data_IF_961291201331
#
_entry.id   IF_961291201331
#
_cell.length_a   1.000
_cell.length_b   1.000
_cell.length_c   1.000
_cell.angle_alpha   90.00
_cell.angle_beta   90.00
_cell.angle_gamma   90.00
#
_symmetry.space_group_name_H-M   'P 1'
#
loop_
_entity.id
_entity.type
_entity.pdbx_description
1 polymer ?
2 non-polymer ?
3 water ?
#
# COMPACT_ATOMS: atom_id res chain seq x y z
N UNK A 2 18.22 15.93 -3.97
CA UNK A 2 17.77 16.58 -5.22
C UNK A 2 16.41 16.06 -5.67
N UNK A 3 15.39 16.92 -5.58
CA UNK A 3 14.05 16.54 -5.97
C UNK A 3 14.01 16.38 -7.49
N UNK A 4 14.87 17.11 -8.19
CA UNK A 4 14.92 17.02 -9.65
C UNK A 4 15.57 15.71 -10.04
N UNK A 5 16.57 15.28 -9.27
CA UNK A 5 17.26 14.03 -9.55
C UNK A 5 16.24 12.89 -9.53
N UNK A 6 15.34 12.94 -8.54
CA UNK A 6 14.29 11.94 -8.38
C UNK A 6 13.36 11.98 -9.58
N UNK A 7 12.92 13.19 -9.94
CA UNK A 7 12.01 13.39 -11.06
C UNK A 7 12.67 12.97 -12.37
N UNK A 8 13.92 13.39 -12.55
CA UNK A 8 14.67 13.06 -13.76
C UNK A 8 14.81 11.56 -13.89
N UNK A 9 15.09 10.87 -12.78
CA UNK A 9 15.25 9.42 -12.83
C UNK A 9 13.91 8.73 -13.08
N UNK A 10 12.86 9.17 -12.38
CA UNK A 10 11.55 8.56 -12.56
C UNK A 10 11.08 8.71 -14.00
N UNK A 11 11.22 9.93 -14.55
CA UNK A 11 10.82 10.19 -15.93
C UNK A 11 11.62 9.33 -16.89
N UNK A 12 12.90 9.14 -16.59
CA UNK A 12 13.76 8.34 -17.44
C UNK A 12 13.32 6.87 -17.41
N UNK A 13 13.15 6.32 -16.21
CA UNK A 13 12.73 4.93 -16.06
C UNK A 13 11.38 4.67 -16.73
N UNK A 14 10.46 5.60 -16.56
CA UNK A 14 9.12 5.46 -17.14
C UNK A 14 9.19 5.33 -18.66
N UNK A 15 9.99 6.19 -19.29
CA UNK A 15 10.13 6.17 -20.73
C UNK A 15 10.84 4.92 -21.23
N UNK A 16 11.84 4.45 -20.48
CA UNK A 16 12.54 3.24 -20.89
C UNK A 16 11.54 2.08 -20.89
N UNK A 17 10.65 2.09 -19.92
CA UNK A 17 9.64 1.05 -19.79
C UNK A 17 8.58 1.15 -20.90
N UNK A 18 8.14 2.37 -21.20
CA UNK A 18 7.14 2.57 -22.24
C UNK A 18 7.66 2.16 -23.62
N UNK A 19 8.87 2.61 -23.95
CA UNK A 19 9.48 2.32 -25.24
C UNK A 19 9.78 0.84 -25.42
N UNK A 20 9.97 0.13 -24.32
CA UNK A 20 10.27 -1.29 -24.41
C UNK A 20 11.73 -1.64 -24.34
N UNK A 21 12.59 -0.62 -24.27
CA UNK A 21 14.03 -0.86 -24.20
C UNK A 21 14.35 -1.58 -22.89
N UNK A 22 13.56 -1.31 -21.86
CA UNK A 22 13.76 -1.95 -20.57
C UNK A 22 12.42 -2.39 -20.00
N UNK A 23 12.44 -3.54 -19.32
CA UNK A 23 11.24 -4.06 -18.70
C UNK A 23 11.52 -4.28 -17.21
N UNK A 24 10.46 -4.48 -16.43
CA UNK A 24 10.62 -4.72 -15.01
C UNK A 24 11.55 -5.92 -14.88
N UNK A 25 12.55 -5.82 -14.01
CA UNK A 25 13.48 -6.91 -13.85
C UNK A 25 14.83 -6.66 -14.55
N UNK A 26 14.88 -5.69 -15.45
CA UNK A 26 16.13 -5.41 -16.15
C UNK A 26 17.04 -4.50 -15.33
N UNK A 27 18.32 -4.49 -15.66
CA UNK A 27 19.31 -3.67 -14.96
C UNK A 27 19.33 -2.23 -15.47
N UNK A 28 19.72 -1.33 -14.58
CA UNK A 28 19.86 0.08 -14.92
C UNK A 28 21.29 0.24 -15.41
N UNK A 29 21.55 1.28 -16.23
CA UNK A 29 22.91 1.47 -16.71
C UNK A 29 23.70 2.02 -15.49
N UNK A 30 25.00 2.26 -15.65
CA UNK A 30 25.81 2.76 -14.54
C UNK A 30 25.43 4.17 -14.07
N UNK A 31 25.84 4.52 -12.86
CA UNK A 31 25.55 5.84 -12.32
C UNK A 31 26.32 6.92 -13.08
N UNK A 32 27.51 6.56 -13.55
CA UNK A 32 28.35 7.46 -14.32
C UNK A 32 27.58 7.81 -15.60
N UNK A 33 27.02 6.80 -16.25
CA UNK A 33 26.25 6.99 -17.48
C UNK A 33 24.97 7.77 -17.25
N UNK A 34 24.27 7.46 -16.17
CA UNK A 34 23.02 8.15 -15.85
C UNK A 34 23.22 9.60 -15.45
N UNK A 35 24.20 9.84 -14.59
CA UNK A 35 24.50 11.18 -14.11
C UNK A 35 24.65 12.14 -15.29
N UNK A 36 25.35 11.68 -16.32
CA UNK A 36 25.58 12.49 -17.50
C UNK A 36 24.29 12.65 -18.31
N UNK A 37 23.69 11.52 -18.68
CA UNK A 37 22.46 11.53 -19.46
C UNK A 37 21.40 12.45 -18.88
N UNK A 38 21.20 12.39 -17.57
CA UNK A 38 20.19 13.19 -16.88
C UNK A 38 20.62 14.61 -16.50
N UNK A 39 21.92 14.89 -16.56
CA UNK A 39 22.40 16.22 -16.21
C UNK A 39 22.29 16.55 -14.73
N UNK A 40 22.46 15.53 -13.89
CA UNK A 40 22.41 15.72 -12.44
C UNK A 40 23.73 15.30 -11.83
N UNK A 41 24.12 15.97 -10.75
CA UNK A 41 25.37 15.65 -10.06
C UNK A 41 25.39 14.17 -9.69
N UNK A 42 26.59 13.60 -9.53
CA UNK A 42 26.71 12.20 -9.18
C UNK A 42 26.15 11.99 -7.77
N UNK A 43 26.41 12.93 -6.88
CA UNK A 43 25.92 12.83 -5.51
C UNK A 43 24.40 12.91 -5.43
N UNK A 44 23.80 13.84 -6.17
CA UNK A 44 22.35 13.98 -6.14
C UNK A 44 21.68 12.78 -6.79
N UNK A 45 22.32 12.21 -7.81
CA UNK A 45 21.78 11.04 -8.48
C UNK A 45 21.78 9.86 -7.49
N UNK A 46 22.87 9.70 -6.76
CA UNK A 46 22.96 8.60 -5.81
C UNK A 46 21.93 8.76 -4.70
N UNK A 47 21.68 10.00 -4.29
CA UNK A 47 20.70 10.25 -3.24
C UNK A 47 19.32 9.81 -3.71
N UNK A 48 18.99 10.15 -4.95
CA UNK A 48 17.71 9.80 -5.55
C UNK A 48 17.55 8.29 -5.69
N UNK A 49 18.63 7.61 -6.09
CA UNK A 49 18.58 6.17 -6.27
C UNK A 49 18.35 5.46 -4.94
N UNK A 50 18.99 5.92 -3.88
CA UNK A 50 18.81 5.30 -2.58
C UNK A 50 17.35 5.45 -2.13
N UNK A 51 16.73 6.58 -2.47
CA UNK A 51 15.33 6.80 -2.13
C UNK A 51 14.46 5.88 -3.01
N UNK A 52 14.80 5.79 -4.29
CA UNK A 52 14.04 4.94 -5.20
C UNK A 52 14.10 3.49 -4.74
N UNK A 53 15.24 3.14 -4.14
CA UNK A 53 15.43 1.80 -3.62
C UNK A 53 14.46 1.60 -2.46
N UNK A 54 14.37 2.61 -1.59
CA UNK A 54 13.48 2.54 -0.43
C UNK A 54 12.01 2.57 -0.86
N UNK A 55 11.72 3.31 -1.93
CA UNK A 55 10.35 3.39 -2.44
C UNK A 55 9.92 2.05 -3.04
N UNK A 56 10.89 1.27 -3.48
CA UNK A 56 10.60 -0.03 -4.06
C UNK A 56 10.69 -0.03 -5.58
N UNK A 57 10.92 1.15 -6.15
CA UNK A 57 11.02 1.29 -7.60
C UNK A 57 12.17 0.48 -8.18
N UNK A 58 13.32 0.51 -7.52
CA UNK A 58 14.48 -0.26 -7.96
C UNK A 58 15.02 -1.07 -6.80
N UNK A 59 15.90 -2.02 -7.10
CA UNK A 59 16.48 -2.87 -6.07
C UNK A 59 17.88 -3.35 -6.45
N UNK A 60 18.76 -3.43 -5.46
CA UNK A 60 20.12 -3.89 -5.70
C UNK A 60 20.39 -5.13 -4.84
N UNK A 61 19.37 -5.96 -4.66
CA UNK A 61 19.50 -7.17 -3.85
C UNK A 61 19.39 -8.47 -4.65
N UNK A 62 19.61 -8.39 -5.96
CA UNK A 62 19.52 -9.59 -6.80
C UNK A 62 20.83 -10.36 -6.77
N UNK A 63 21.19 -10.95 -7.90
CA UNK A 63 22.42 -11.72 -8.02
C UNK A 63 23.18 -12.00 -6.75
N UNK A 64 24.15 -11.13 -6.44
CA UNK A 64 24.98 -11.29 -5.25
C UNK A 64 24.91 -10.05 -4.36
N UNK A 65 23.93 -9.19 -4.60
CA UNK A 65 23.78 -7.97 -3.84
C UNK A 65 24.11 -6.76 -4.68
N UNK A 66 24.44 -5.62 -4.07
CA UNK A 66 24.77 -4.41 -4.85
C UNK A 66 25.80 -4.66 -5.94
N UNK A 67 26.69 -5.61 -5.70
CA UNK A 67 27.73 -5.98 -6.67
C UNK A 67 27.13 -6.47 -7.99
N UNK A 68 25.92 -7.01 -7.93
CA UNK A 68 25.24 -7.53 -9.12
C UNK A 68 24.43 -6.45 -9.84
N UNK A 69 24.54 -5.21 -9.38
CA UNK A 69 23.83 -4.13 -10.04
C UNK A 69 22.49 -3.75 -9.42
N UNK A 70 21.77 -2.92 -10.16
CA UNK A 70 20.47 -2.41 -9.74
C UNK A 70 19.44 -2.71 -10.83
N UNK A 71 18.30 -3.25 -10.46
CA UNK A 71 17.27 -3.56 -11.45
C UNK A 71 15.98 -2.80 -11.16
N UNK A 72 15.13 -2.69 -12.18
CA UNK A 72 13.85 -2.00 -12.03
C UNK A 72 12.87 -3.00 -11.44
N UNK A 73 12.32 -2.69 -10.27
CA UNK A 73 11.39 -3.61 -9.62
C UNK A 73 9.95 -3.08 -9.60
N UNK A 74 9.79 -1.75 -9.61
CA UNK A 74 8.47 -1.13 -9.60
C UNK A 74 7.58 -1.72 -8.49
N UNK A 75 8.19 -1.98 -7.34
CA UNK A 75 7.49 -2.53 -6.20
C UNK A 75 7.09 -1.48 -5.18
N UNK A 76 6.12 -1.82 -4.31
CA UNK A 76 5.58 -0.93 -3.24
C UNK A 76 6.57 -0.54 -2.11
N UNK A 77 7.54 -1.39 -1.84
CA UNK A 77 8.48 -1.09 -0.76
C UNK A 77 7.81 -1.29 0.59
N UNK A 78 8.38 -0.70 1.64
CA UNK A 78 7.81 -0.90 2.98
C UNK A 78 7.11 0.34 3.59
N UNK A 79 7.12 1.44 2.85
CA UNK A 79 6.53 2.69 3.31
C UNK A 79 5.15 2.58 3.95
N UNK A 80 4.23 1.90 3.27
CA UNK A 80 2.89 1.77 3.80
C UNK A 80 2.89 0.96 5.08
N UNK A 81 3.66 -0.11 5.10
CA UNK A 81 3.74 -0.94 6.29
C UNK A 81 4.36 -0.17 7.45
N UNK A 82 5.38 0.63 7.14
CA UNK A 82 5.99 1.43 8.20
C UNK A 82 4.91 2.34 8.78
N UNK A 83 4.10 2.92 7.89
CA UNK A 83 3.01 3.79 8.34
C UNK A 83 1.98 3.01 9.18
N UNK A 84 1.49 1.90 8.63
CA UNK A 84 0.49 1.08 9.31
C UNK A 84 0.92 0.56 10.68
N UNK A 85 2.16 0.09 10.78
CA UNK A 85 2.64 -0.42 12.06
C UNK A 85 2.81 0.68 13.10
N UNK A 86 3.20 1.87 12.67
CA UNK A 86 3.34 2.97 13.61
C UNK A 86 1.96 3.39 14.09
N UNK A 87 0.98 3.34 13.20
CA UNK A 87 -0.38 3.70 13.58
C UNK A 87 -0.97 2.61 14.48
N UNK A 88 -0.52 1.37 14.28
CA UNK A 88 -1.00 0.25 15.07
C UNK A 88 -0.58 0.46 16.53
N UNK A 89 0.69 0.83 16.70
CA UNK A 89 1.28 1.05 18.02
C UNK A 89 0.58 2.16 18.80
N UNK A 90 0.13 3.19 18.10
CA UNK A 90 -0.54 4.32 18.74
C UNK A 90 -2.05 4.14 18.76
N UNK A 91 -2.52 2.96 18.34
CA UNK A 91 -3.94 2.68 18.32
C UNK A 91 -4.72 3.51 17.29
N UNK A 92 -4.02 4.16 16.38
CA UNK A 92 -4.67 4.94 15.33
C UNK A 92 -5.27 3.93 14.36
N UNK A 93 -4.63 2.76 14.30
CA UNK A 93 -5.11 1.66 13.48
C UNK A 93 -5.13 0.49 14.47
N UNK A 94 -6.13 -0.38 14.37
CA UNK A 94 -6.19 -1.49 15.29
C UNK A 94 -6.03 -2.83 14.62
N UNK A 95 -5.81 -3.86 15.43
CA UNK A 95 -5.66 -5.21 14.92
C UNK A 95 -6.91 -5.56 14.13
N UNK A 96 -8.05 -5.11 14.64
CA UNK A 96 -9.34 -5.34 14.00
C UNK A 96 -9.34 -4.85 12.55
N UNK A 97 -8.79 -3.67 12.32
CA UNK A 97 -8.74 -3.09 10.98
C UNK A 97 -7.89 -3.90 10.01
N UNK A 98 -6.75 -4.40 10.50
CA UNK A 98 -5.86 -5.21 9.67
C UNK A 98 -6.57 -6.50 9.29
N UNK A 99 -7.27 -7.07 10.26
CA UNK A 99 -8.03 -8.29 10.07
C UNK A 99 -9.08 -8.11 8.97
N UNK A 100 -9.90 -7.06 9.08
CA UNK A 100 -10.93 -6.82 8.07
C UNK A 100 -10.30 -6.63 6.69
N UNK A 101 -9.19 -5.90 6.63
CA UNK A 101 -8.52 -5.64 5.36
C UNK A 101 -7.97 -6.92 4.71
N UNK A 102 -7.38 -7.80 5.52
CA UNK A 102 -6.87 -9.06 4.98
C UNK A 102 -8.02 -9.90 4.41
N UNK A 103 -9.12 -10.00 5.15
CA UNK A 103 -10.26 -10.79 4.71
C UNK A 103 -10.75 -10.30 3.34
N UNK A 104 -10.82 -8.98 3.20
CA UNK A 104 -11.24 -8.37 1.95
C UNK A 104 -10.28 -8.69 0.80
N UNK A 105 -9.02 -8.29 0.95
CA UNK A 105 -8.03 -8.51 -0.10
C UNK A 105 -7.75 -9.98 -0.42
N UNK A 106 -7.44 -10.76 0.61
CA UNK A 106 -7.13 -12.18 0.41
C UNK A 106 -8.29 -12.98 -0.14
N UNK A 107 -9.49 -12.69 0.35
CA UNK A 107 -10.67 -13.39 -0.13
C UNK A 107 -10.93 -13.17 -1.60
N UNK A 108 -10.77 -11.92 -2.06
CA UNK A 108 -10.99 -11.60 -3.47
C UNK A 108 -9.91 -12.22 -4.35
N UNK A 109 -8.67 -12.19 -3.88
CA UNK A 109 -7.57 -12.76 -4.64
C UNK A 109 -7.79 -14.24 -4.88
N UNK A 110 -8.27 -14.94 -3.85
CA UNK A 110 -8.52 -16.37 -3.97
C UNK A 110 -9.75 -16.66 -4.83
N UNK A 111 -10.82 -15.93 -4.56
CA UNK A 111 -12.07 -16.10 -5.30
C UNK A 111 -11.86 -15.86 -6.79
N UNK A 112 -11.01 -14.90 -7.14
CA UNK A 112 -10.75 -14.59 -8.54
C UNK A 112 -9.32 -14.93 -8.93
N UNK A 113 -8.95 -16.20 -8.77
CA UNK A 113 -7.62 -16.65 -9.11
C UNK A 113 -7.64 -17.68 -10.23
N UNK A 114 -6.47 -17.94 -10.77
CA UNK A 114 -6.28 -18.92 -11.85
C UNK A 114 -5.18 -19.86 -11.40
N UNK A 115 -5.40 -21.16 -11.58
CA UNK A 115 -4.42 -22.17 -11.18
C UNK A 115 -3.10 -22.07 -11.92
N UNK A 116 -3.13 -21.54 -13.14
CA UNK A 116 -1.91 -21.43 -13.93
C UNK A 116 -1.15 -20.14 -13.63
N UNK A 117 -1.75 -19.29 -12.80
CA UNK A 117 -1.17 -18.01 -12.47
C UNK A 117 -0.26 -17.97 -11.25
N UNK A 118 -0.61 -18.70 -10.20
CA UNK A 118 0.21 -18.69 -8.99
C UNK A 118 1.40 -19.64 -9.03
N UNK A 119 2.49 -19.23 -8.40
CA UNK A 119 3.70 -20.06 -8.34
C UNK A 119 3.57 -20.91 -7.09
N UNK A 120 2.74 -21.94 -7.17
CA UNK A 120 2.48 -22.82 -6.04
C UNK A 120 3.69 -23.50 -5.41
N UNK A 121 4.66 -23.91 -6.21
CA UNK A 121 5.84 -24.57 -5.67
C UNK A 121 6.62 -23.64 -4.73
N UNK A 122 6.64 -22.36 -5.05
CA UNK A 122 7.33 -21.39 -4.20
C UNK A 122 6.60 -21.32 -2.86
N UNK A 123 5.28 -21.25 -2.92
CA UNK A 123 4.45 -21.19 -1.73
C UNK A 123 4.68 -22.46 -0.91
N UNK A 124 4.68 -23.59 -1.61
CA UNK A 124 4.89 -24.89 -0.99
C UNK A 124 6.20 -24.91 -0.21
N UNK A 125 7.24 -24.36 -0.82
CA UNK A 125 8.56 -24.30 -0.19
C UNK A 125 8.51 -23.48 1.07
N UNK A 126 7.69 -22.43 1.09
CA UNK A 126 7.59 -21.65 2.30
C UNK A 126 7.00 -22.50 3.40
N UNK A 127 5.96 -23.25 3.09
CA UNK A 127 5.32 -24.09 4.09
C UNK A 127 6.27 -25.18 4.59
N UNK A 128 7.26 -25.59 3.78
CA UNK A 128 8.19 -26.61 4.25
C UNK A 128 9.08 -26.05 5.36
N UNK A 129 9.57 -24.83 5.21
CA UNK A 129 10.39 -24.21 6.24
C UNK A 129 9.54 -23.97 7.51
N UNK A 130 8.27 -23.64 7.29
CA UNK A 130 7.36 -23.40 8.39
C UNK A 130 6.99 -24.66 9.17
N UNK A 131 7.37 -25.82 8.64
CA UNK A 131 7.08 -27.10 9.30
C UNK A 131 8.00 -27.36 10.48
N UNK A 132 9.20 -26.82 10.41
CA UNK A 132 10.20 -26.99 11.45
C UNK A 132 9.63 -26.70 12.83
N UNK A 133 9.57 -27.72 13.71
CA UNK A 133 9.04 -27.54 15.06
C UNK A 133 9.97 -26.68 15.91
N UNK A 134 11.22 -26.56 15.49
CA UNK A 134 12.21 -25.76 16.20
C UNK A 134 12.26 -24.35 15.64
N UNK A 135 11.24 -23.97 14.90
CA UNK A 135 11.20 -22.63 14.32
C UNK A 135 10.44 -21.69 15.24
N UNK A 136 11.08 -20.59 15.67
CA UNK A 136 10.43 -19.63 16.56
C UNK A 136 9.20 -19.04 15.89
N UNK A 137 8.20 -18.65 16.68
CA UNK A 137 6.97 -18.12 16.10
C UNK A 137 7.15 -16.86 15.28
N UNK A 138 8.14 -16.03 15.61
CA UNK A 138 8.35 -14.81 14.84
C UNK A 138 8.69 -15.15 13.40
N UNK A 139 9.62 -16.09 13.22
CA UNK A 139 10.02 -16.50 11.88
C UNK A 139 8.90 -17.22 11.16
N UNK A 140 8.17 -18.06 11.89
CA UNK A 140 7.06 -18.79 11.30
C UNK A 140 6.06 -17.79 10.68
N UNK A 141 5.60 -16.86 11.50
CA UNK A 141 4.64 -15.85 11.06
C UNK A 141 5.18 -14.91 9.99
N UNK A 142 6.50 -14.76 9.95
CA UNK A 142 7.14 -13.92 8.94
C UNK A 142 6.97 -14.65 7.59
N UNK A 143 7.15 -15.98 7.61
CA UNK A 143 6.98 -16.77 6.41
C UNK A 143 5.50 -16.87 6.06
N UNK A 144 4.66 -16.89 7.09
CA UNK A 144 3.20 -16.98 6.94
C UNK A 144 2.71 -15.81 6.07
N UNK A 145 3.13 -14.60 6.42
CA UNK A 145 2.74 -13.40 5.70
C UNK A 145 3.21 -13.44 4.24
N UNK A 146 4.44 -13.92 4.04
CA UNK A 146 5.02 -14.03 2.72
C UNK A 146 4.24 -15.05 1.89
N UNK A 147 3.85 -16.14 2.54
CA UNK A 147 3.08 -17.20 1.90
C UNK A 147 1.77 -16.65 1.34
N UNK A 148 1.08 -15.86 2.17
CA UNK A 148 -0.19 -15.28 1.76
C UNK A 148 -0.03 -14.30 0.62
N UNK A 149 1.10 -13.63 0.56
CA UNK A 149 1.38 -12.69 -0.53
C UNK A 149 1.66 -13.53 -1.78
N UNK A 150 2.45 -14.59 -1.62
CA UNK A 150 2.80 -15.48 -2.74
C UNK A 150 1.56 -16.04 -3.44
N UNK A 151 0.60 -16.54 -2.67
CA UNK A 151 -0.59 -17.11 -3.30
C UNK A 151 -1.54 -16.06 -3.87
N UNK A 152 -1.40 -14.80 -3.43
CA UNK A 152 -2.28 -13.75 -3.93
C UNK A 152 -1.93 -13.39 -5.39
N UNK A 153 -0.70 -13.72 -5.78
CA UNK A 153 -0.23 -13.45 -7.15
C UNK A 153 -1.00 -14.33 -8.14
N UNK A 154 -1.78 -15.27 -7.60
CA UNK A 154 -2.58 -16.15 -8.44
C UNK A 154 -3.84 -15.44 -8.89
N UNK A 155 -4.10 -14.28 -8.29
CA UNK A 155 -5.27 -13.48 -8.63
C UNK A 155 -5.18 -12.94 -10.06
N UNK A 156 -6.32 -12.87 -10.72
CA UNK A 156 -6.39 -12.35 -12.08
C UNK A 156 -5.96 -10.88 -12.08
N UNK A 157 -6.27 -10.17 -11.00
CA UNK A 157 -5.90 -8.76 -10.86
C UNK A 157 -4.57 -8.70 -10.11
N UNK A 158 -3.47 -8.42 -10.81
CA UNK A 158 -2.11 -8.33 -10.25
C UNK A 158 -1.93 -7.31 -9.13
N UNK A 159 -2.71 -6.24 -9.20
CA UNK A 159 -2.63 -5.18 -8.20
C UNK A 159 -2.97 -5.65 -6.78
N UNK A 160 -3.79 -6.68 -6.66
CA UNK A 160 -4.14 -7.17 -5.32
C UNK A 160 -2.86 -7.62 -4.62
N UNK A 161 -2.00 -8.34 -5.34
CA UNK A 161 -0.74 -8.82 -4.76
C UNK A 161 0.20 -7.65 -4.45
N UNK A 162 0.06 -6.56 -5.20
CA UNK A 162 0.87 -5.38 -4.95
C UNK A 162 0.43 -4.79 -3.61
N UNK A 163 -0.87 -4.72 -3.38
CA UNK A 163 -1.36 -4.20 -2.10
C UNK A 163 -0.94 -5.15 -0.98
N UNK A 164 -1.01 -6.44 -1.26
CA UNK A 164 -0.63 -7.45 -0.29
C UNK A 164 0.85 -7.29 0.08
N UNK A 165 1.70 -7.14 -0.93
CA UNK A 165 3.13 -6.96 -0.68
C UNK A 165 3.38 -5.70 0.14
N UNK A 166 2.70 -4.61 -0.19
CA UNK A 166 2.87 -3.36 0.55
C UNK A 166 2.48 -3.53 2.04
N UNK A 167 1.54 -4.44 2.30
CA UNK A 167 1.07 -4.69 3.66
C UNK A 167 1.77 -5.83 4.40
N UNK A 168 2.55 -6.63 3.68
CA UNK A 168 3.23 -7.79 4.24
C UNK A 168 3.90 -7.67 5.62
N UNK A 169 4.80 -6.72 5.77
CA UNK A 169 5.48 -6.56 7.06
C UNK A 169 4.52 -6.19 8.19
N UNK A 170 3.49 -5.40 7.88
CA UNK A 170 2.51 -5.02 8.90
C UNK A 170 1.67 -6.22 9.33
N UNK A 171 1.41 -7.12 8.37
CA UNK A 171 0.62 -8.30 8.64
C UNK A 171 1.41 -9.19 9.60
N UNK A 172 2.71 -9.32 9.33
CA UNK A 172 3.58 -10.12 10.18
C UNK A 172 3.66 -9.51 11.57
N UNK A 173 3.84 -8.19 11.64
CA UNK A 173 3.92 -7.50 12.93
C UNK A 173 2.64 -7.75 13.70
N UNK A 174 1.53 -7.67 12.98
CA UNK A 174 0.19 -7.88 13.52
C UNK A 174 -0.01 -9.29 14.11
N UNK A 175 0.29 -10.32 13.32
CA UNK A 175 0.10 -11.68 13.80
C UNK A 175 1.04 -12.07 14.94
N UNK A 176 2.29 -11.62 14.86
CA UNK A 176 3.26 -11.92 15.90
C UNK A 176 2.81 -11.30 17.22
N UNK A 177 2.40 -10.03 17.17
CA UNK A 177 1.94 -9.34 18.36
C UNK A 177 0.82 -10.10 19.06
N UNK A 178 -0.11 -10.64 18.29
CA UNK A 178 -1.24 -11.38 18.83
C UNK A 178 -0.92 -12.82 19.26
N UNK A 179 0.17 -13.36 18.74
CA UNK A 179 0.56 -14.73 19.06
C UNK A 179 1.11 -14.86 20.46
N UNK A 180 1.92 -13.88 20.86
CA UNK A 180 2.54 -13.88 22.18
C UNK A 180 1.67 -14.45 23.30
N UNK A 181 0.39 -14.10 23.31
CA UNK A 181 -0.54 -14.55 24.34
C UNK A 181 -1.09 -15.97 24.17
N UNK A 182 -0.84 -16.61 23.04
CA UNK A 182 -1.35 -17.97 22.79
C UNK A 182 -0.85 -18.99 23.81
N UNK A 183 -1.78 -19.59 24.57
CA UNK A 183 -1.51 -20.59 25.61
C UNK A 183 -0.93 -21.90 25.07
N UNK A 184 -1.06 -22.11 23.77
CA UNK A 184 -0.55 -23.33 23.14
C UNK A 184 -0.17 -23.04 21.68
N UNK A 185 1.05 -22.52 21.49
CA UNK A 185 1.53 -22.18 20.16
C UNK A 185 1.83 -23.40 19.29
N UNK A 186 2.29 -24.48 19.91
CA UNK A 186 2.60 -25.68 19.15
C UNK A 186 1.35 -26.23 18.47
N UNK A 187 0.24 -26.20 19.19
CA UNK A 187 -1.02 -26.69 18.66
C UNK A 187 -1.55 -25.72 17.59
N UNK A 188 -1.43 -24.43 17.86
CA UNK A 188 -1.88 -23.41 16.93
C UNK A 188 -1.15 -23.47 15.59
N UNK A 189 0.17 -23.43 15.64
CA UNK A 189 0.96 -23.48 14.41
C UNK A 189 0.70 -24.75 13.63
N UNK A 190 0.27 -25.79 14.32
CA UNK A 190 -0.02 -27.08 13.69
C UNK A 190 -1.28 -26.94 12.85
N UNK A 191 -2.33 -26.35 13.43
CA UNK A 191 -3.58 -26.16 12.71
C UNK A 191 -3.43 -25.17 11.55
N UNK A 192 -2.52 -24.21 11.69
CA UNK A 192 -2.32 -23.22 10.63
C UNK A 192 -1.67 -23.87 9.42
N UNK A 193 -0.70 -24.75 9.65
CA UNK A 193 -0.01 -25.44 8.56
C UNK A 193 -0.99 -26.33 7.79
N UNK A 194 -1.83 -27.06 8.52
CA UNK A 194 -2.81 -27.92 7.87
C UNK A 194 -3.73 -27.04 7.03
N UNK A 195 -4.15 -25.91 7.59
CA UNK A 195 -5.04 -25.00 6.88
C UNK A 195 -4.34 -24.40 5.67
N UNK A 196 -3.06 -24.08 5.80
CA UNK A 196 -2.31 -23.50 4.69
C UNK A 196 -2.18 -24.48 3.54
N UNK A 197 -1.92 -25.75 3.87
CA UNK A 197 -1.79 -26.80 2.86
C UNK A 197 -3.07 -26.98 2.06
N UNK A 198 -4.20 -27.00 2.76
CA UNK A 198 -5.50 -27.16 2.13
C UNK A 198 -5.81 -25.98 1.22
N UNK A 199 -5.47 -24.79 1.68
CA UNK A 199 -5.69 -23.59 0.88
C UNK A 199 -4.88 -23.68 -0.40
N UNK A 200 -3.60 -23.99 -0.26
CA UNK A 200 -2.71 -24.11 -1.41
C UNK A 200 -3.17 -25.21 -2.36
N UNK A 201 -3.74 -26.27 -1.80
CA UNK A 201 -4.23 -27.39 -2.59
C UNK A 201 -5.43 -26.97 -3.42
N UNK A 202 -6.36 -26.26 -2.79
CA UNK A 202 -7.54 -25.78 -3.50
C UNK A 202 -7.13 -24.88 -4.66
N UNK A 203 -6.29 -23.90 -4.38
CA UNK A 203 -5.81 -22.96 -5.39
C UNK A 203 -5.08 -23.67 -6.53
N UNK A 204 -4.25 -24.63 -6.17
CA UNK A 204 -3.49 -25.39 -7.16
C UNK A 204 -4.48 -26.13 -8.07
N UNK A 205 -5.59 -26.60 -7.49
CA UNK A 205 -6.60 -27.34 -8.24
C UNK A 205 -7.64 -26.46 -8.94
N UNK A 206 -7.53 -25.14 -8.77
CA UNK A 206 -8.48 -24.25 -9.42
C UNK A 206 -9.78 -24.09 -8.66
N UNK A 207 -9.83 -24.62 -7.44
CA UNK A 207 -11.03 -24.51 -6.62
C UNK A 207 -11.06 -23.16 -5.93
N UNK A 208 -11.29 -22.13 -6.73
CA UNK A 208 -11.33 -20.75 -6.26
C UNK A 208 -12.27 -20.49 -5.10
N UNK A 209 -13.49 -21.02 -5.23
CA UNK A 209 -14.52 -20.84 -4.20
C UNK A 209 -14.13 -21.56 -2.89
N UNK A 210 -13.56 -22.75 -3.00
CA UNK A 210 -13.15 -23.51 -1.83
C UNK A 210 -11.99 -22.77 -1.12
N UNK A 211 -11.05 -22.30 -1.93
CA UNK A 211 -9.88 -21.57 -1.43
C UNK A 211 -10.29 -20.32 -0.65
N UNK A 212 -11.20 -19.54 -1.23
CA UNK A 212 -11.67 -18.31 -0.61
C UNK A 212 -12.37 -18.57 0.72
N UNK A 213 -13.16 -19.64 0.78
CA UNK A 213 -13.86 -19.99 2.01
C UNK A 213 -12.88 -20.45 3.08
N UNK A 214 -11.85 -21.18 2.66
CA UNK A 214 -10.84 -21.66 3.59
C UNK A 214 -9.99 -20.50 4.13
N UNK A 215 -9.69 -19.53 3.28
CA UNK A 215 -8.89 -18.39 3.71
C UNK A 215 -9.68 -17.59 4.74
N UNK A 216 -10.98 -17.43 4.49
CA UNK A 216 -11.84 -16.69 5.41
C UNK A 216 -11.81 -17.35 6.79
N UNK A 217 -12.00 -18.66 6.82
CA UNK A 217 -12.00 -19.42 8.07
C UNK A 217 -10.61 -19.43 8.72
N UNK A 218 -9.57 -19.46 7.89
CA UNK A 218 -8.18 -19.48 8.35
C UNK A 218 -7.85 -18.18 9.09
N UNK A 219 -8.06 -17.06 8.42
CA UNK A 219 -7.77 -15.76 8.99
C UNK A 219 -8.68 -15.48 10.17
N UNK A 220 -9.96 -15.79 10.02
CA UNK A 220 -10.91 -15.59 11.11
C UNK A 220 -10.54 -16.46 12.31
N UNK A 221 -10.21 -17.72 12.04
CA UNK A 221 -9.83 -18.64 13.08
C UNK A 221 -8.73 -18.11 13.99
N UNK A 222 -7.63 -17.67 13.38
CA UNK A 222 -6.50 -17.14 14.14
C UNK A 222 -6.84 -15.85 14.88
N UNK A 223 -7.62 -14.99 14.25
CA UNK A 223 -7.97 -13.72 14.89
C UNK A 223 -8.76 -13.94 16.18
N UNK A 224 -9.81 -14.75 16.10
CA UNK A 224 -10.65 -15.02 17.26
C UNK A 224 -9.90 -15.79 18.35
N UNK A 225 -9.06 -16.72 17.92
CA UNK A 225 -8.27 -17.52 18.85
C UNK A 225 -7.35 -16.62 19.67
N UNK A 226 -6.68 -15.69 19.01
CA UNK A 226 -5.78 -14.77 19.70
C UNK A 226 -6.59 -13.75 20.49
N UNK A 227 -7.77 -13.43 19.97
CA UNK A 227 -8.66 -12.47 20.63
C UNK A 227 -9.11 -13.04 21.97
N UNK A 228 -9.13 -14.36 22.07
CA UNK A 228 -9.54 -15.04 23.29
C UNK A 228 -8.34 -15.29 24.20
N UNK A 229 -7.21 -15.64 23.59
CA UNK A 229 -5.98 -15.93 24.32
C UNK A 229 -5.34 -14.71 24.99
N UNK A 230 -5.91 -13.53 24.76
CA UNK A 230 -5.36 -12.33 25.37
C UNK A 230 -5.44 -12.42 26.89
N UNK A 231 -4.32 -12.16 27.56
CA UNK A 231 -4.26 -12.23 29.01
C UNK A 231 -5.11 -11.16 29.69
N UNK A 232 -6.41 -11.36 29.72
CA UNK A 232 -7.32 -10.40 30.32
C UNK A 232 -8.73 -10.69 29.83
N UNK B 2 21.88 4.11 6.71
CA UNK B 2 22.14 2.66 6.43
C UNK B 2 20.99 1.80 6.96
N UNK B 3 21.11 0.48 6.78
CA UNK B 3 20.09 -0.45 7.26
C UNK B 3 20.07 -0.46 8.78
N UNK B 4 21.25 -0.55 9.37
CA UNK B 4 21.39 -0.55 10.82
C UNK B 4 20.73 0.70 11.40
N UNK B 5 21.02 1.84 10.79
CA UNK B 5 20.46 3.12 11.21
C UNK B 5 18.94 3.11 11.05
N UNK B 6 18.49 2.70 9.87
CA UNK B 6 17.06 2.64 9.58
C UNK B 6 16.30 1.79 10.60
N UNK B 7 16.73 0.56 10.81
CA UNK B 7 16.08 -0.31 11.76
C UNK B 7 16.21 0.19 13.19
N UNK B 8 17.37 0.73 13.54
CA UNK B 8 17.56 1.25 14.89
C UNK B 8 16.55 2.34 15.14
N UNK B 9 16.36 3.21 14.14
CA UNK B 9 15.42 4.31 14.24
C UNK B 9 13.99 3.81 14.32
N UNK B 10 13.63 2.87 13.46
CA UNK B 10 12.28 2.34 13.45
C UNK B 10 11.95 1.70 14.79
N UNK B 11 12.87 0.88 15.29
CA UNK B 11 12.65 0.23 16.58
C UNK B 11 12.55 1.26 17.69
N UNK B 12 13.39 2.29 17.63
CA UNK B 12 13.40 3.33 18.66
C UNK B 12 12.11 4.13 18.64
N UNK B 13 11.71 4.62 17.46
CA UNK B 13 10.49 5.38 17.33
C UNK B 13 9.29 4.53 17.74
N UNK B 14 9.28 3.28 17.31
CA UNK B 14 8.21 2.36 17.66
C UNK B 14 8.05 2.27 19.18
N UNK B 15 9.16 2.09 19.88
CA UNK B 15 9.13 1.98 21.33
C UNK B 15 8.72 3.29 22.00
N UNK B 16 9.09 4.43 21.41
CA UNK B 16 8.73 5.73 21.99
C UNK B 16 7.22 5.93 21.90
N UNK B 17 6.65 5.57 20.75
CA UNK B 17 5.21 5.70 20.52
C UNK B 17 4.44 4.73 21.41
N UNK B 18 4.98 3.52 21.57
CA UNK B 18 4.34 2.49 22.39
C UNK B 18 4.28 2.90 23.86
N UNK B 19 5.39 3.42 24.38
CA UNK B 19 5.47 3.84 25.77
C UNK B 19 4.72 5.14 26.04
N UNK B 20 4.39 5.86 24.98
CA UNK B 20 3.68 7.12 25.15
C UNK B 20 4.61 8.32 25.23
N UNK B 21 5.90 8.08 25.38
CA UNK B 21 6.88 9.16 25.46
C UNK B 21 6.80 10.07 24.24
N UNK B 22 6.34 9.51 23.12
CA UNK B 22 6.18 10.30 21.91
C UNK B 22 4.83 9.98 21.26
N UNK B 23 4.31 10.93 20.49
CA UNK B 23 3.04 10.80 19.79
C UNK B 23 3.24 11.23 18.35
N UNK B 24 2.38 10.74 17.45
CA UNK B 24 2.48 11.13 16.04
C UNK B 24 2.38 12.64 16.02
N UNK B 25 3.24 13.28 15.24
CA UNK B 25 3.24 14.74 15.18
C UNK B 25 4.34 15.35 16.03
N UNK B 26 4.90 14.57 16.96
CA UNK B 26 5.96 15.07 17.84
C UNK B 26 7.31 15.14 17.14
N UNK B 27 8.17 16.01 17.64
CA UNK B 27 9.50 16.18 17.07
C UNK B 27 10.47 15.18 17.69
N UNK B 28 11.37 14.66 16.85
CA UNK B 28 12.36 13.74 17.35
C UNK B 28 13.48 14.54 17.96
N UNK B 29 14.41 13.85 18.66
CA UNK B 29 15.56 14.55 19.29
C UNK B 29 16.42 15.00 18.09
N UNK B 30 17.40 15.88 18.31
CA UNK B 30 18.32 16.38 17.23
C UNK B 30 19.09 15.19 16.65
N UNK B 31 19.67 15.29 15.45
CA UNK B 31 20.41 14.13 14.94
C UNK B 31 21.59 13.75 15.84
N UNK B 32 22.23 14.77 16.41
CA UNK B 32 23.36 14.55 17.31
C UNK B 32 22.96 13.67 18.49
N UNK B 33 21.86 14.02 19.12
CA UNK B 33 21.35 13.28 20.28
C UNK B 33 20.88 11.88 19.91
N UNK B 34 20.04 11.79 18.89
CA UNK B 34 19.52 10.49 18.47
C UNK B 34 20.63 9.53 18.04
N UNK B 35 21.58 10.03 17.26
CA UNK B 35 22.68 9.17 16.81
C UNK B 35 23.45 8.57 17.97
N UNK B 36 23.67 9.36 19.03
CA UNK B 36 24.40 8.87 20.20
C UNK B 36 23.57 7.81 20.93
N UNK B 37 22.28 8.08 21.07
CA UNK B 37 21.35 7.16 21.73
C UNK B 37 21.30 5.81 21.03
N UNK B 38 21.28 5.83 19.70
CA UNK B 38 21.21 4.61 18.91
C UNK B 38 22.57 3.95 18.73
N UNK B 39 23.65 4.71 18.93
CA UNK B 39 24.97 4.15 18.77
C UNK B 39 25.32 3.98 17.30
N UNK B 40 24.98 4.97 16.50
CA UNK B 40 25.27 4.91 15.07
C UNK B 40 25.90 6.22 14.63
N UNK B 41 26.65 6.15 13.53
CA UNK B 41 27.30 7.33 12.99
C UNK B 41 26.28 8.39 12.67
N UNK B 42 26.66 9.65 12.83
CA UNK B 42 25.75 10.74 12.53
C UNK B 42 25.37 10.69 11.06
N UNK B 43 26.31 10.23 10.24
CA UNK B 43 26.09 10.15 8.78
C UNK B 43 25.06 9.11 8.39
N UNK B 44 25.12 7.93 8.99
CA UNK B 44 24.16 6.89 8.66
C UNK B 44 22.79 7.27 9.20
N UNK B 45 22.75 8.01 10.31
CA UNK B 45 21.47 8.44 10.87
C UNK B 45 20.81 9.48 9.96
N UNK B 46 21.56 10.46 9.47
CA UNK B 46 20.96 11.46 8.60
C UNK B 46 20.42 10.83 7.32
N UNK B 47 21.14 9.85 6.81
CA UNK B 47 20.72 9.18 5.59
C UNK B 47 19.42 8.43 5.83
N UNK B 48 19.36 7.69 6.94
CA UNK B 48 18.16 6.94 7.27
C UNK B 48 16.95 7.86 7.41
N UNK B 49 17.16 9.03 8.01
CA UNK B 49 16.08 10.00 8.20
C UNK B 49 15.70 10.67 6.90
N UNK B 50 16.69 10.88 6.03
CA UNK B 50 16.41 11.51 4.74
C UNK B 50 15.52 10.56 3.94
N UNK B 51 15.77 9.25 4.06
CA UNK B 51 14.97 8.26 3.35
C UNK B 51 13.55 8.16 3.95
N UNK B 52 13.47 8.15 5.27
CA UNK B 52 12.19 8.07 5.95
C UNK B 52 11.34 9.30 5.61
N UNK B 53 12.00 10.43 5.42
CA UNK B 53 11.33 11.67 5.07
C UNK B 53 10.74 11.55 3.66
N UNK B 54 11.50 10.98 2.74
CA UNK B 54 11.03 10.80 1.37
C UNK B 54 9.87 9.81 1.31
N UNK B 55 9.89 8.82 2.19
CA UNK B 55 8.83 7.81 2.23
C UNK B 55 7.55 8.33 2.88
N UNK B 56 7.68 9.31 3.77
CA UNK B 56 6.52 9.87 4.42
C UNK B 56 6.40 9.47 5.88
N UNK B 57 7.19 8.48 6.30
CA UNK B 57 7.18 8.00 7.67
C UNK B 57 7.54 9.17 8.58
N UNK B 58 8.47 9.98 8.10
CA UNK B 58 8.96 11.16 8.80
C UNK B 58 8.69 12.38 7.94
N UNK B 59 8.53 13.53 8.58
CA UNK B 59 8.29 14.76 7.86
C UNK B 59 9.17 15.85 8.49
N UNK B 60 9.46 16.90 7.72
CA UNK B 60 10.28 17.99 8.24
C UNK B 60 9.56 19.33 8.17
N UNK B 61 9.61 20.07 9.28
CA UNK B 61 8.98 21.37 9.35
C UNK B 61 10.07 22.42 9.52
N UNK B 62 10.18 23.34 8.57
CA UNK B 62 11.19 24.39 8.64
C UNK B 62 10.85 25.42 9.71
N UNK B 63 11.87 26.12 10.20
CA UNK B 63 11.66 27.14 11.21
C UNK B 63 11.24 26.66 12.59
N UNK B 64 11.56 25.40 12.91
CA UNK B 64 11.17 24.82 14.20
C UNK B 64 12.11 25.09 15.39
N UNK B 65 13.33 25.54 15.12
CA UNK B 65 14.27 25.79 16.20
C UNK B 65 13.58 26.45 17.39
N UNK B 66 13.83 26.01 18.64
CA UNK B 66 14.74 24.96 19.11
C UNK B 66 14.39 23.49 18.86
N UNK B 67 13.17 23.21 18.40
CA UNK B 67 12.79 21.82 18.13
C UNK B 67 13.53 21.35 16.87
N UNK B 68 13.82 20.05 16.80
CA UNK B 68 14.56 19.49 15.67
C UNK B 68 13.97 19.75 14.29
N UNK B 69 12.65 19.78 14.20
CA UNK B 69 12.03 20.01 12.91
C UNK B 69 11.77 18.70 12.18
N UNK B 70 12.14 17.58 12.80
CA UNK B 70 11.92 16.25 12.22
C UNK B 70 10.76 15.66 12.99
N UNK B 71 9.65 15.46 12.30
CA UNK B 71 8.42 14.98 12.93
C UNK B 71 7.96 13.57 12.56
N UNK B 72 7.46 12.83 13.54
CA UNK B 72 6.94 11.48 13.33
C UNK B 72 5.56 11.64 12.70
N UNK B 73 5.44 11.44 11.39
CA UNK B 73 4.16 11.59 10.73
C UNK B 73 3.46 10.26 10.42
N UNK B 74 4.25 9.24 10.12
CA UNK B 74 3.69 7.92 9.84
C UNK B 74 2.71 7.91 8.67
N UNK B 75 3.05 8.65 7.61
CA UNK B 75 2.21 8.70 6.42
C UNK B 75 2.75 7.67 5.45
N UNK B 76 1.85 7.03 4.68
CA UNK B 76 2.26 6.01 3.71
C UNK B 76 3.07 6.55 2.52
N UNK B 77 2.96 7.84 2.27
CA UNK B 77 3.71 8.43 1.16
C UNK B 77 3.19 8.07 -0.22
N UNK B 78 4.04 8.15 -1.23
CA UNK B 78 3.64 7.85 -2.60
C UNK B 78 4.15 6.53 -3.16
N UNK B 79 4.94 5.80 -2.38
CA UNK B 79 5.51 4.54 -2.84
C UNK B 79 4.52 3.61 -3.55
N UNK B 80 3.39 3.34 -2.91
CA UNK B 80 2.39 2.46 -3.50
C UNK B 80 1.85 3.02 -4.81
N UNK B 81 1.55 4.31 -4.85
CA UNK B 81 1.03 4.90 -6.08
C UNK B 81 2.07 4.83 -7.19
N UNK B 82 3.32 5.15 -6.86
CA UNK B 82 4.39 5.10 -7.86
C UNK B 82 4.55 3.69 -8.43
N UNK B 83 4.36 2.68 -7.60
CA UNK B 83 4.49 1.30 -8.05
C UNK B 83 3.33 0.92 -8.96
N UNK B 84 2.13 1.35 -8.60
CA UNK B 84 0.95 1.06 -9.41
C UNK B 84 1.09 1.70 -10.79
N UNK B 85 1.39 3.00 -10.78
CA UNK B 85 1.53 3.77 -12.01
C UNK B 85 2.67 3.29 -12.91
N UNK B 86 3.78 2.88 -12.30
CA UNK B 86 4.90 2.41 -13.10
C UNK B 86 4.55 1.05 -13.71
N UNK B 87 3.94 0.17 -12.92
CA UNK B 87 3.54 -1.13 -13.43
C UNK B 87 2.53 -0.97 -14.58
N UNK B 88 1.71 0.08 -14.50
CA UNK B 88 0.70 0.38 -15.51
C UNK B 88 1.32 0.65 -16.88
N UNK B 89 2.53 1.20 -16.90
CA UNK B 89 3.22 1.48 -18.15
C UNK B 89 3.55 0.19 -18.92
N UNK B 90 3.82 -0.87 -18.17
CA UNK B 90 4.17 -2.17 -18.74
C UNK B 90 2.94 -3.04 -18.98
N UNK B 91 3.13 -4.21 -19.57
CA UNK B 91 2.02 -5.14 -19.82
C UNK B 91 1.56 -5.85 -18.56
N UNK B 92 2.29 -5.63 -17.48
CA UNK B 92 2.00 -6.24 -16.20
C UNK B 92 0.67 -5.81 -15.58
N UNK B 93 0.36 -4.53 -15.72
CA UNK B 93 -0.88 -3.98 -15.14
C UNK B 93 -1.64 -3.11 -16.13
N UNK B 94 -2.95 -3.27 -16.18
CA UNK B 94 -3.76 -2.48 -17.08
C UNK B 94 -4.73 -1.56 -16.36
N UNK B 95 -5.36 -0.66 -17.10
CA UNK B 95 -6.32 0.27 -16.52
C UNK B 95 -7.43 -0.46 -15.78
N UNK B 96 -7.92 -1.54 -16.36
CA UNK B 96 -8.99 -2.28 -15.72
C UNK B 96 -8.59 -2.80 -14.33
N UNK B 97 -7.30 -3.09 -14.14
CA UNK B 97 -6.84 -3.57 -12.85
C UNK B 97 -6.95 -2.49 -11.77
N UNK B 98 -6.66 -1.24 -12.13
CA UNK B 98 -6.75 -0.14 -11.19
C UNK B 98 -8.23 0.10 -10.89
N UNK B 99 -9.03 0.15 -11.95
CA UNK B 99 -10.47 0.33 -11.86
C UNK B 99 -11.07 -0.68 -10.90
N UNK B 100 -10.74 -1.95 -11.11
CA UNK B 100 -11.26 -3.02 -10.28
C UNK B 100 -10.80 -2.92 -8.83
N UNK B 101 -9.60 -2.40 -8.61
CA UNK B 101 -9.07 -2.23 -7.26
C UNK B 101 -9.94 -1.22 -6.51
N UNK B 102 -10.28 -0.13 -7.20
CA UNK B 102 -11.12 0.90 -6.61
C UNK B 102 -12.48 0.28 -6.25
N UNK B 103 -13.04 -0.51 -7.16
CA UNK B 103 -14.34 -1.14 -6.93
C UNK B 103 -14.32 -2.00 -5.68
N UNK B 104 -13.24 -2.76 -5.51
CA UNK B 104 -13.11 -3.64 -4.36
C UNK B 104 -13.08 -2.82 -3.06
N UNK B 105 -12.18 -1.85 -2.98
CA UNK B 105 -12.05 -1.02 -1.77
C UNK B 105 -13.24 -0.11 -1.50
N UNK B 106 -13.64 0.66 -2.50
CA UNK B 106 -14.76 1.56 -2.32
C UNK B 106 -16.04 0.80 -2.05
N UNK B 107 -16.21 -0.35 -2.71
CA UNK B 107 -17.40 -1.15 -2.51
C UNK B 107 -17.50 -1.63 -1.07
N UNK B 108 -16.39 -2.10 -0.51
CA UNK B 108 -16.36 -2.58 0.87
C UNK B 108 -16.66 -1.44 1.85
N UNK B 109 -16.02 -0.29 1.65
CA UNK B 109 -16.22 0.86 2.53
C UNK B 109 -17.69 1.33 2.51
N UNK B 110 -18.29 1.40 1.33
CA UNK B 110 -19.67 1.85 1.20
C UNK B 110 -20.61 0.88 1.92
N UNK B 111 -20.41 -0.40 1.68
CA UNK B 111 -21.22 -1.45 2.26
C UNK B 111 -21.25 -1.39 3.78
N UNK B 112 -20.11 -1.06 4.38
CA UNK B 112 -20.01 -0.97 5.84
C UNK B 112 -20.06 0.46 6.38
N UNK B 113 -20.42 1.41 5.54
CA UNK B 113 -20.49 2.81 5.95
C UNK B 113 -21.58 3.07 7.00
N UNK B 114 -21.25 3.93 7.96
CA UNK B 114 -22.17 4.31 9.03
C UNK B 114 -22.36 5.81 8.89
N UNK B 115 -23.62 6.23 8.75
CA UNK B 115 -23.96 7.64 8.57
C UNK B 115 -23.40 8.58 9.62
N UNK B 116 -23.33 8.14 10.88
CA UNK B 116 -22.81 8.98 11.95
C UNK B 116 -21.29 9.12 11.90
N UNK B 117 -20.64 8.33 11.07
CA UNK B 117 -19.18 8.34 10.97
C UNK B 117 -18.57 9.10 9.79
N UNK B 118 -19.41 9.49 8.84
CA UNK B 118 -18.91 10.19 7.67
C UNK B 118 -18.56 11.66 7.80
N UNK B 119 -17.44 12.02 7.19
CA UNK B 119 -16.94 13.38 7.16
C UNK B 119 -17.66 14.03 5.97
N UNK B 120 -18.98 13.97 6.01
CA UNK B 120 -19.85 14.48 4.95
C UNK B 120 -19.66 15.93 4.51
N UNK B 121 -19.38 16.83 5.45
CA UNK B 121 -19.17 18.24 5.10
C UNK B 121 -17.89 18.47 4.31
N UNK B 122 -16.84 17.71 4.65
CA UNK B 122 -15.57 17.80 3.97
C UNK B 122 -15.75 17.32 2.52
N UNK B 123 -16.46 16.22 2.36
CA UNK B 123 -16.70 15.62 1.06
C UNK B 123 -17.50 16.60 0.19
N UNK B 124 -18.58 17.15 0.75
CA UNK B 124 -19.48 18.05 0.04
C UNK B 124 -18.65 19.28 -0.36
N UNK B 125 -17.70 19.76 0.47
CA UNK B 125 -16.94 20.91 0.05
C UNK B 125 -16.13 20.59 -1.17
N UNK B 126 -15.57 19.40 -1.27
CA UNK B 126 -14.78 18.99 -2.40
C UNK B 126 -15.66 19.10 -3.65
N UNK B 127 -16.88 18.57 -3.56
CA UNK B 127 -17.82 18.60 -4.66
C UNK B 127 -18.16 20.03 -5.02
N UNK B 128 -18.00 20.94 -4.05
CA UNK B 128 -18.29 22.36 -4.26
C UNK B 128 -17.26 22.95 -5.21
N UNK B 129 -15.99 22.69 -4.94
CA UNK B 129 -14.92 23.19 -5.78
C UNK B 129 -15.00 22.56 -7.17
N UNK B 130 -15.47 21.31 -7.22
CA UNK B 130 -15.58 20.57 -8.47
C UNK B 130 -16.68 21.04 -9.42
N UNK B 131 -17.57 21.90 -8.94
CA UNK B 131 -18.64 22.41 -9.82
C UNK B 131 -18.16 23.61 -10.62
N UNK B 132 -17.04 24.20 -10.21
CA UNK B 132 -16.47 25.35 -10.89
C UNK B 132 -16.27 25.06 -12.38
N UNK B 133 -17.07 25.72 -13.24
CA UNK B 133 -17.07 25.61 -14.70
C UNK B 133 -15.74 25.85 -15.42
N UNK B 134 -14.81 26.55 -14.78
CA UNK B 134 -13.53 26.85 -15.40
C UNK B 134 -12.45 25.86 -14.95
N UNK B 135 -12.72 25.17 -13.84
CA UNK B 135 -11.79 24.21 -13.27
C UNK B 135 -11.27 23.21 -14.31
N UNK B 136 -9.94 23.11 -14.45
CA UNK B 136 -9.31 22.19 -15.41
C UNK B 136 -9.61 20.71 -15.15
N UNK B 137 -9.71 19.96 -16.23
CA UNK B 137 -9.97 18.52 -16.19
C UNK B 137 -9.10 17.77 -15.18
N UNK B 138 -7.80 18.09 -15.17
CA UNK B 138 -6.87 17.44 -14.26
C UNK B 138 -7.16 17.72 -12.79
N UNK B 139 -7.44 18.99 -12.47
CA UNK B 139 -7.73 19.37 -11.08
C UNK B 139 -9.03 18.73 -10.61
N UNK B 140 -10.03 18.69 -11.50
CA UNK B 140 -11.32 18.09 -11.19
C UNK B 140 -11.16 16.64 -10.79
N UNK B 141 -10.39 15.88 -11.57
CA UNK B 141 -10.16 14.47 -11.29
C UNK B 141 -9.27 14.25 -10.07
N UNK B 142 -8.45 15.24 -9.70
CA UNK B 142 -7.62 15.12 -8.52
C UNK B 142 -8.54 15.25 -7.32
N UNK B 143 -9.52 16.15 -7.41
CA UNK B 143 -10.47 16.32 -6.31
C UNK B 143 -11.42 15.12 -6.26
N UNK B 144 -11.71 14.56 -7.44
CA UNK B 144 -12.58 13.41 -7.59
C UNK B 144 -12.01 12.27 -6.74
N UNK B 145 -10.74 11.95 -6.95
CA UNK B 145 -10.07 10.88 -6.22
C UNK B 145 -10.05 11.19 -4.72
N UNK B 146 -9.90 12.47 -4.37
CA UNK B 146 -9.85 12.87 -2.98
C UNK B 146 -11.22 12.64 -2.36
N UNK B 147 -12.26 13.02 -3.09
CA UNK B 147 -13.63 12.86 -2.67
C UNK B 147 -13.94 11.41 -2.33
N UNK B 148 -13.48 10.49 -3.16
CA UNK B 148 -13.71 9.06 -2.94
C UNK B 148 -12.94 8.55 -1.72
N UNK B 149 -11.81 9.17 -1.41
CA UNK B 149 -11.06 8.77 -0.24
C UNK B 149 -11.83 9.24 1.00
N UNK B 150 -12.30 10.48 0.96
CA UNK B 150 -13.03 11.05 2.08
C UNK B 150 -14.29 10.25 2.41
N UNK B 151 -15.11 9.92 1.41
CA UNK B 151 -16.34 9.18 1.70
C UNK B 151 -16.11 7.74 2.19
N UNK B 152 -14.91 7.20 1.95
CA UNK B 152 -14.63 5.84 2.39
C UNK B 152 -14.40 5.80 3.91
N UNK B 153 -14.27 6.95 4.53
CA UNK B 153 -14.04 7.04 5.97
C UNK B 153 -15.27 6.66 6.78
N UNK B 154 -16.42 6.59 6.11
CA UNK B 154 -17.65 6.22 6.79
C UNK B 154 -17.64 4.82 7.36
N UNK B 155 -16.76 3.99 6.84
CA UNK B 155 -16.63 2.60 7.30
C UNK B 155 -15.72 2.54 8.52
N UNK B 156 -15.15 3.69 8.86
CA UNK B 156 -14.25 3.81 9.99
C UNK B 156 -13.23 2.71 10.08
N UNK B 157 -12.58 2.39 8.98
CA UNK B 157 -11.51 1.40 9.04
C UNK B 157 -10.30 2.22 8.55
N UNK B 158 -9.50 2.73 9.50
CA UNK B 158 -8.34 3.53 9.10
C UNK B 158 -7.32 2.88 8.17
N UNK B 159 -7.20 1.55 8.20
CA UNK B 159 -6.26 0.89 7.29
C UNK B 159 -6.81 1.00 5.87
N UNK B 160 -8.12 0.78 5.71
CA UNK B 160 -8.74 0.89 4.40
C UNK B 160 -8.59 2.33 3.94
N UNK B 161 -8.77 3.27 4.86
CA UNK B 161 -8.65 4.70 4.54
C UNK B 161 -7.22 5.05 4.14
N UNK B 162 -6.24 4.46 4.80
CA UNK B 162 -4.84 4.72 4.47
C UNK B 162 -4.54 4.18 3.07
N UNK B 163 -5.06 2.98 2.75
CA UNK B 163 -4.86 2.39 1.43
C UNK B 163 -5.45 3.31 0.35
N UNK B 164 -6.65 3.84 0.60
CA UNK B 164 -7.32 4.74 -0.35
C UNK B 164 -6.47 6.00 -0.59
N UNK B 165 -5.97 6.59 0.50
CA UNK B 165 -5.14 7.78 0.43
C UNK B 165 -3.86 7.53 -0.34
N UNK B 166 -3.25 6.37 -0.10
CA UNK B 166 -1.99 5.99 -0.77
C UNK B 166 -2.18 5.76 -2.28
N UNK B 167 -3.36 5.30 -2.67
CA UNK B 167 -3.67 5.02 -4.08
C UNK B 167 -4.16 6.25 -4.84
N UNK B 168 -4.49 7.30 -4.09
CA UNK B 168 -5.05 8.54 -4.63
C UNK B 168 -4.35 9.11 -5.87
N UNK B 169 -3.04 9.23 -5.83
CA UNK B 169 -2.30 9.77 -6.95
C UNK B 169 -2.38 8.90 -8.20
N UNK B 170 -2.28 7.59 -8.03
CA UNK B 170 -2.36 6.69 -9.17
C UNK B 170 -3.79 6.60 -9.71
N UNK B 171 -4.78 6.83 -8.85
CA UNK B 171 -6.18 6.79 -9.28
C UNK B 171 -6.45 8.00 -10.20
N UNK B 172 -5.97 9.16 -9.78
CA UNK B 172 -6.14 10.38 -10.56
C UNK B 172 -5.39 10.26 -11.89
N UNK B 173 -4.17 9.73 -11.85
CA UNK B 173 -3.34 9.55 -13.05
C UNK B 173 -4.12 8.73 -14.08
N UNK B 174 -4.77 7.69 -13.57
CA UNK B 174 -5.58 6.76 -14.34
C UNK B 174 -6.82 7.41 -14.94
N UNK B 175 -7.62 8.11 -14.13
CA UNK B 175 -8.83 8.74 -14.67
C UNK B 175 -8.50 9.90 -15.63
N UNK B 176 -7.40 10.60 -15.36
CA UNK B 176 -6.98 11.71 -16.22
C UNK B 176 -6.59 11.18 -17.59
N UNK B 177 -5.85 10.07 -17.61
CA UNK B 177 -5.43 9.47 -18.88
C UNK B 177 -6.65 8.95 -19.64
N UNK B 178 -7.63 8.41 -18.91
CA UNK B 178 -8.84 7.89 -19.53
C UNK B 178 -9.67 9.02 -20.13
N UNK B 179 -9.60 10.20 -19.53
CA UNK B 179 -10.39 11.34 -19.95
C UNK B 179 -9.91 12.00 -21.25
N UNK B 180 -8.65 11.79 -21.60
CA UNK B 180 -8.08 12.39 -22.80
C UNK B 180 -8.92 12.23 -24.07
N UNK B 181 -9.53 11.06 -24.27
CA UNK B 181 -10.35 10.82 -25.45
C UNK B 181 -11.82 11.22 -25.31
N UNK B 182 -12.20 11.74 -24.15
CA UNK B 182 -13.59 12.14 -23.93
C UNK B 182 -13.97 13.30 -24.85
N UNK B 183 -15.04 13.12 -25.64
CA UNK B 183 -15.52 14.15 -26.58
C UNK B 183 -16.07 15.41 -25.91
N UNK B 184 -16.78 15.24 -24.81
CA UNK B 184 -17.37 16.38 -24.12
C UNK B 184 -17.17 16.34 -22.61
N UNK B 185 -16.03 16.84 -22.16
CA UNK B 185 -15.72 16.85 -20.73
C UNK B 185 -16.74 17.61 -19.91
N UNK B 186 -17.29 18.67 -20.50
CA UNK B 186 -18.30 19.49 -19.82
C UNK B 186 -19.47 18.61 -19.39
N UNK B 187 -20.03 17.86 -20.35
CA UNK B 187 -21.17 17.00 -20.06
C UNK B 187 -20.81 15.83 -19.16
N UNK B 188 -19.61 15.26 -19.34
CA UNK B 188 -19.19 14.14 -18.51
C UNK B 188 -19.04 14.54 -17.05
N UNK B 189 -18.32 15.63 -16.80
CA UNK B 189 -18.10 16.11 -15.44
C UNK B 189 -19.41 16.45 -14.75
N UNK B 190 -20.41 16.86 -15.53
CA UNK B 190 -21.71 17.22 -14.97
C UNK B 190 -22.43 15.98 -14.45
N UNK B 191 -22.34 14.89 -15.21
CA UNK B 191 -22.99 13.65 -14.81
C UNK B 191 -22.26 13.09 -13.59
N UNK B 192 -20.93 13.16 -13.63
CA UNK B 192 -20.11 12.68 -12.52
C UNK B 192 -20.49 13.40 -11.24
N UNK B 193 -20.71 14.71 -11.35
CA UNK B 193 -21.10 15.51 -10.20
C UNK B 193 -22.46 15.13 -9.67
N UNK B 194 -23.40 14.89 -10.57
CA UNK B 194 -24.73 14.49 -10.18
C UNK B 194 -24.66 13.16 -9.42
N UNK B 195 -23.86 12.24 -9.95
CA UNK B 195 -23.69 10.92 -9.35
C UNK B 195 -23.00 11.03 -7.99
N UNK B 196 -21.97 11.86 -7.92
CA UNK B 196 -21.25 12.07 -6.67
C UNK B 196 -22.22 12.50 -5.55
N UNK B 197 -23.09 13.47 -5.84
CA UNK B 197 -24.07 13.97 -4.84
C UNK B 197 -25.14 12.94 -4.49
N UNK B 198 -25.56 12.13 -5.47
CA UNK B 198 -26.54 11.12 -5.15
C UNK B 198 -25.85 10.06 -4.30
N UNK B 199 -24.55 9.83 -4.52
CA UNK B 199 -23.81 8.86 -3.71
C UNK B 199 -23.68 9.38 -2.28
N UNK B 200 -23.30 10.65 -2.16
CA UNK B 200 -23.15 11.29 -0.87
C UNK B 200 -24.47 11.33 -0.11
N UNK B 201 -25.58 11.51 -0.84
CA UNK B 201 -26.89 11.56 -0.20
C UNK B 201 -27.23 10.20 0.40
N UNK B 202 -27.00 9.14 -0.35
CA UNK B 202 -27.29 7.80 0.13
C UNK B 202 -26.47 7.50 1.39
N UNK B 203 -25.19 7.85 1.35
CA UNK B 203 -24.31 7.62 2.49
C UNK B 203 -24.79 8.41 3.72
N UNK B 204 -25.25 9.63 3.49
CA UNK B 204 -25.75 10.50 4.55
C UNK B 204 -27.03 9.94 5.17
N UNK B 205 -27.86 9.33 4.35
CA UNK B 205 -29.12 8.76 4.80
C UNK B 205 -28.88 7.39 5.41
N UNK B 206 -27.66 6.90 5.29
CA UNK B 206 -27.34 5.60 5.86
C UNK B 206 -27.80 4.46 4.96
N UNK B 207 -28.01 4.76 3.67
CA UNK B 207 -28.44 3.75 2.71
C UNK B 207 -27.17 3.13 2.11
N UNK B 208 -26.49 2.33 2.92
CA UNK B 208 -25.26 1.68 2.53
C UNK B 208 -25.31 0.87 1.25
N UNK B 209 -26.30 -0.01 1.14
CA UNK B 209 -26.42 -0.83 -0.04
C UNK B 209 -26.67 0.01 -1.29
N UNK B 210 -27.48 1.06 -1.14
CA UNK B 210 -27.75 1.95 -2.26
C UNK B 210 -26.47 2.69 -2.63
N UNK B 211 -25.79 3.22 -1.62
CA UNK B 211 -24.54 3.94 -1.85
C UNK B 211 -23.55 3.04 -2.60
N UNK B 212 -23.43 1.79 -2.16
CA UNK B 212 -22.51 0.85 -2.80
C UNK B 212 -22.87 0.61 -4.27
N UNK B 213 -24.16 0.51 -4.54
CA UNK B 213 -24.63 0.29 -5.91
C UNK B 213 -24.33 1.51 -6.78
N UNK B 214 -24.58 2.69 -6.23
CA UNK B 214 -24.34 3.93 -6.96
C UNK B 214 -22.86 4.11 -7.25
N UNK B 215 -22.02 3.79 -6.28
CA UNK B 215 -20.58 3.92 -6.46
C UNK B 215 -20.13 2.98 -7.58
N UNK B 216 -20.58 1.72 -7.52
CA UNK B 216 -20.21 0.73 -8.52
C UNK B 216 -20.60 1.21 -9.92
N UNK B 217 -21.84 1.70 -10.07
CA UNK B 217 -22.32 2.18 -11.37
C UNK B 217 -21.58 3.44 -11.81
N UNK B 218 -21.18 4.25 -10.84
CA UNK B 218 -20.48 5.51 -11.12
C UNK B 218 -19.09 5.24 -11.70
N UNK B 219 -18.32 4.42 -11.00
CA UNK B 219 -16.96 4.07 -11.43
C UNK B 219 -16.97 3.29 -12.74
N UNK B 220 -17.88 2.33 -12.85
CA UNK B 220 -17.99 1.52 -14.07
C UNK B 220 -18.48 2.39 -15.24
N UNK B 221 -19.40 3.30 -14.95
CA UNK B 221 -19.92 4.16 -16.01
C UNK B 221 -18.82 4.99 -16.64
N UNK B 222 -17.95 5.56 -15.80
CA UNK B 222 -16.86 6.37 -16.30
C UNK B 222 -15.86 5.51 -17.06
N UNK B 223 -15.59 4.32 -16.54
CA UNK B 223 -14.65 3.43 -17.19
C UNK B 223 -15.13 3.04 -18.59
N UNK B 224 -16.41 2.70 -18.70
CA UNK B 224 -16.96 2.30 -19.99
C UNK B 224 -17.08 3.49 -20.94
N UNK B 225 -17.38 4.66 -20.38
CA UNK B 225 -17.52 5.86 -21.19
C UNK B 225 -16.18 6.21 -21.84
N UNK B 226 -15.12 6.23 -21.06
CA UNK B 226 -13.80 6.55 -21.59
C UNK B 226 -13.31 5.44 -22.53
N UNK B 227 -13.81 4.22 -22.34
CA UNK B 227 -13.42 3.13 -23.22
C UNK B 227 -14.03 3.36 -24.59
N UNK B 228 -15.28 3.78 -24.60
CA UNK B 228 -16.02 4.06 -25.85
C UNK B 228 -15.37 5.25 -26.53
N UNK B 229 -15.15 6.32 -25.78
CA UNK B 229 -14.50 7.47 -26.37
C UNK B 229 -13.23 6.89 -27.05
N UNK B 230 -12.75 5.76 -26.52
CA UNK B 230 -11.62 4.97 -26.99
C UNK B 230 -10.28 5.22 -26.33
N UNK B 231 -10.20 5.00 -25.02
CA UNK B 231 -8.88 5.17 -24.43
C UNK B 231 -8.67 4.28 -23.21
#
# INVERSE_FOLDING_TARGET
MSVKAHESVMDWVTEELRSGRLKIGDHLPSERALSETLGVSRSSLREALRVLEALGTISTATGSGPRSGTIITAAPGQALSLSVTLQLVTNQVGHHDIYETRQLLEGWAALHSSAERGDWDVAEALLEKMDDPSLPLEDFLRFDAEFHVVISKGAENPLISTLMEALRLSVADHTVARARALPDWRATSARLQKEHRAILAALRAGESTVAATLIKEHIEGYYEETAAAEALEHHHHHH
MSVKAHESVMDWVTEELRSGRLKIGDHLPSERALSETLGVSRSSLREALRVLEALGTISTATGSGPRSGTIITAAPGQALSLSVTLQLVTNQVGHHDIYETRQLLEGWAALHSSAERGDWDVAEALLEKMDDPSLPLEDFLRFDAEFHVVISKGAENPLISTLMEALRLSVADHTVARARALPDWRATSARLQKEHRAILAALRAGESTVAATLIKEHIEGYYEETAAAEALEHHHHHH
#
